data_IF_599441156553
#
_entry.id   IF_599441156553
#
_cell.length_a   1.000
_cell.length_b   1.000
_cell.length_c   1.000
_cell.angle_alpha   90.00
_cell.angle_beta   90.00
_cell.angle_gamma   90.00
#
_symmetry.space_group_name_H-M   'P 1'
#
loop_
_entity.id
_entity.type
_entity.pdbx_description
1 polymer ?
#
# COMPACT_ATOMS: atom_id res chain seq x y z
N UNK A 1 36.88 -12.29 -11.60
CA UNK A 1 36.05 -12.44 -12.53
C UNK A 1 34.89 -10.79 -12.53
N UNK A 2 34.59 -10.11 -13.19
CA UNK A 2 33.21 -9.08 -13.44
C UNK A 2 32.30 -9.47 -13.43
N UNK A 3 31.33 -9.87 -12.71
CA UNK A 3 30.18 -10.04 -12.72
C UNK A 3 29.23 -9.71 -14.22
N UNK A 4 29.16 -10.14 -15.21
CA UNK A 4 28.89 -9.64 -16.55
C UNK A 4 27.15 -8.98 -16.18
N UNK A 5 26.46 -9.95 -15.56
CA UNK A 5 25.43 -10.12 -15.19
C UNK A 5 24.94 -8.90 -14.04
N UNK A 6 26.10 -8.31 -13.33
CA UNK A 6 25.58 -7.45 -12.55
C UNK A 6 24.45 -6.05 -12.92
N UNK A 7 24.40 -5.25 -14.09
CA UNK A 7 23.90 -4.09 -14.16
C UNK A 7 22.73 -4.56 -14.74
N UNK A 8 22.15 -5.81 -14.99
CA UNK A 8 20.97 -6.51 -15.43
C UNK A 8 20.36 -6.59 -14.46
N UNK A 9 21.37 -7.10 -13.07
CA UNK A 9 20.07 -7.53 -12.26
C UNK A 9 19.87 -6.44 -11.38
N UNK A 10 20.60 -5.42 -11.02
CA UNK A 10 20.46 -3.53 -10.85
C UNK A 10 18.84 -3.39 -11.13
N UNK A 11 18.98 -3.41 -13.06
CA UNK A 11 17.73 -2.65 -13.15
C UNK A 11 16.88 -3.42 -13.14
N UNK A 12 17.21 -5.13 -12.96
CA UNK A 12 15.45 -5.63 -12.58
C UNK A 12 14.54 -5.43 -11.60
N UNK A 13 15.84 -5.35 -10.19
CA UNK A 13 15.52 -4.92 -9.04
C UNK A 13 15.17 -3.52 -9.25
N UNK A 14 16.08 -2.51 -9.91
CA UNK A 14 15.03 -0.76 -9.94
C UNK A 14 13.88 -1.17 -10.84
N UNK A 15 13.26 -2.09 -11.50
CA UNK A 15 12.36 -1.66 -12.28
C UNK A 15 11.43 -2.31 -11.07
N UNK A 16 11.33 -3.19 -10.29
CA UNK A 16 10.52 -3.63 -9.05
C UNK A 16 10.43 -2.98 -7.93
N UNK A 17 11.29 -2.10 -7.51
CA UNK A 17 11.84 -1.01 -6.68
C UNK A 17 10.56 0.27 -7.08
N UNK A 18 10.74 0.17 -9.19
CA UNK A 18 9.76 1.77 -9.22
C UNK A 18 7.86 1.26 -8.82
N UNK A 19 7.60 -0.33 -8.53
CA UNK A 19 6.40 -0.86 -8.42
C UNK A 19 6.32 -0.44 -6.97
N UNK A 20 7.21 -0.32 -6.20
CA UNK A 20 7.03 -0.33 -4.42
C UNK A 20 6.96 1.24 -4.33
N UNK A 21 7.96 1.59 -4.60
CA UNK A 21 8.27 3.13 -3.90
C UNK A 21 7.19 4.02 -3.82
N UNK A 22 5.99 4.23 -5.17
CA UNK A 22 4.88 5.27 -5.10
C UNK A 22 3.93 4.80 -3.87
N UNK A 23 4.31 3.94 -3.41
CA UNK A 23 3.28 2.81 -2.59
C UNK A 23 3.91 3.50 -0.97
N UNK A 24 5.16 3.30 -0.99
CA UNK A 24 5.61 3.35 -0.10
C UNK A 24 5.97 4.63 0.69
N UNK A 25 6.53 6.08 -0.27
CA UNK A 25 6.07 7.23 -0.13
C UNK A 25 5.06 7.56 0.22
N UNK A 26 3.74 7.49 -0.66
CA UNK A 26 2.09 7.38 -0.35
C UNK A 26 1.74 7.74 0.93
N UNK A 27 2.18 6.91 1.48
CA UNK A 27 1.71 6.11 2.99
C UNK A 27 2.43 6.84 4.10
N UNK A 28 3.60 7.19 3.76
CA UNK A 28 4.72 8.53 4.41
C UNK A 28 3.73 9.79 4.98
N UNK A 29 2.51 10.00 5.67
CA UNK A 29 2.10 11.23 6.23
C UNK A 29 0.85 10.92 7.54
N UNK A 30 0.61 11.74 7.91
CA UNK A 30 0.06 12.28 9.16
C UNK A 30 -1.64 11.93 8.77
N UNK A 31 -2.27 12.53 7.50
CA UNK A 31 -3.26 12.19 6.92
C UNK A 31 -4.09 10.98 7.26
N UNK A 32 -5.10 10.65 7.42
CA UNK A 32 -6.20 9.39 7.44
C UNK A 32 -6.32 8.57 6.44
N UNK A 33 -5.17 7.84 6.00
CA UNK A 33 -4.59 6.73 4.44
C UNK A 33 -5.77 5.63 4.60
N UNK A 34 -6.12 5.30 5.41
CA UNK A 34 -6.45 3.87 5.72
C UNK A 34 -7.47 3.27 4.85
N UNK A 35 -8.43 4.05 4.49
CA UNK A 35 -9.56 4.06 3.06
C UNK A 35 -9.08 3.87 1.80
N UNK A 36 -7.87 4.14 1.41
CA UNK A 36 -7.44 3.62 0.00
C UNK A 36 -6.46 2.98 0.17
N UNK A 37 -6.06 1.89 1.23
CA UNK A 37 -5.51 1.01 0.92
C UNK A 37 -5.57 -0.52 0.76
N UNK A 38 -6.80 -0.47 0.60
CA UNK A 38 -7.01 -1.98 -0.21
C UNK A 38 -6.67 -1.67 -1.29
N UNK A 39 -7.15 -0.60 -2.21
CA UNK A 39 -7.48 -0.47 -3.77
C UNK A 39 -5.50 -0.55 -4.05
N UNK A 40 -4.94 0.63 -2.93
CA UNK A 40 -3.68 0.90 -3.62
C UNK A 40 -2.74 -0.48 -3.58
N UNK A 41 -2.70 -1.53 -2.28
CA UNK A 41 -2.26 -2.49 -1.72
C UNK A 41 -2.36 -3.78 -3.51
N UNK A 42 -3.62 -3.38 -3.41
CA UNK A 42 -4.36 -4.29 -4.74
C UNK A 42 -4.03 -4.45 -6.20
N UNK A 43 -3.54 -2.82 -6.58
CA UNK A 43 -2.70 -2.78 -7.67
C UNK A 43 -1.12 -2.98 -7.13
N UNK A 44 -0.77 -2.74 -6.35
CA UNK A 44 0.87 -3.31 -6.61
C UNK A 44 0.97 -4.69 -6.60
N UNK A 45 -0.08 -5.44 -5.81
CA UNK A 45 0.05 -6.79 -5.77
C UNK A 45 -0.07 -7.30 -6.97
N UNK A 46 -1.07 -6.91 -7.84
CA UNK A 46 -1.38 -6.97 -9.21
C UNK A 46 -0.14 -6.95 -10.19
N UNK A 47 0.32 -5.71 -10.23
CA UNK A 47 1.81 -5.25 -10.87
C UNK A 47 2.85 -6.77 -10.91
N UNK A 48 3.29 -6.71 -9.01
CA UNK A 48 4.03 -7.82 -8.99
C UNK A 48 3.79 -8.88 -9.65
N UNK A 49 2.45 -9.74 -9.26
CA UNK A 49 1.73 -11.04 -9.99
C UNK A 49 2.28 -11.13 -11.17
N UNK A 50 1.76 -10.16 -12.36
CA UNK A 50 1.52 -9.90 -13.42
C UNK A 50 3.30 -10.58 -14.18
N UNK A 51 3.86 -9.70 -13.26
CA UNK A 51 5.80 -10.42 -13.76
C UNK A 51 6.11 -11.98 -13.84
N UNK A 52 5.19 -12.70 -13.38
CA UNK A 52 5.53 -14.11 -13.14
C UNK A 52 4.29 -14.96 -12.74
N UNK A 53 2.84 -14.35 -13.10
CA UNK A 53 1.93 -15.33 -13.34
C UNK A 53 1.13 -15.50 -14.56
N UNK A 54 0.63 -15.75 -14.81
CA UNK A 54 -0.34 -15.96 -16.03
C UNK A 54 -1.17 -15.03 -16.16
N UNK A 55 -1.84 -14.27 -17.10
CA UNK A 55 -2.83 -13.38 -17.19
C UNK A 55 -4.45 -13.98 -17.03
N UNK A 56 -4.42 -15.08 -17.76
CA UNK A 56 -5.40 -16.16 -17.35
C UNK A 56 -5.97 -16.00 -15.94
N UNK A 57 -5.14 -16.00 -15.12
CA UNK A 57 -5.00 -15.75 -13.36
C UNK A 57 -5.58 -14.22 -12.84
N UNK A 58 -4.95 -13.64 -13.63
CA UNK A 58 -5.01 -12.34 -13.34
C UNK A 58 -5.89 -10.96 -14.13
N UNK A 59 -6.91 -11.73 -14.13
CA UNK A 59 -8.19 -11.09 -15.31
C UNK A 59 -8.62 -9.85 -14.47
N UNK A 60 -9.00 -8.60 -15.20
CA UNK A 60 -9.24 -7.31 -14.65
C UNK A 60 -10.52 -6.97 -13.70
N UNK A 61 -10.86 -8.44 -13.68
CA UNK A 61 -11.98 -8.39 -12.37
C UNK A 61 -11.92 -9.05 -11.55
N UNK A 62 -10.66 -9.52 -11.09
CA UNK A 62 -9.95 -10.24 -10.05
C UNK A 62 -10.28 -9.62 -8.84
N UNK A 63 -11.16 -9.98 -7.40
CA UNK A 63 -11.70 -9.60 -6.45
C UNK A 63 -10.12 -9.55 -5.50
N UNK A 64 -10.03 -8.74 -4.82
CA UNK A 64 -9.15 -8.33 -3.72
C UNK A 64 -8.93 -9.66 -3.10
N UNK A 65 -10.41 -10.30 -2.49
CA UNK A 65 -10.66 -11.94 -1.91
C UNK A 65 -10.28 -13.17 -2.81
N UNK A 66 -10.23 -13.02 -4.26
CA UNK A 66 -9.39 -13.72 -5.22
C UNK A 66 -7.95 -13.93 -4.80
N UNK A 67 -7.47 -12.87 -5.23
CA UNK A 67 -6.16 -12.00 -5.13
C UNK A 67 -5.67 -12.43 -3.91
N UNK A 68 -5.88 -12.76 -2.42
CA UNK A 68 -5.80 -13.32 -1.33
C UNK A 68 -5.29 -14.58 -1.00
N UNK A 69 -6.37 -15.01 -1.79
CA UNK A 69 -6.34 -16.55 -1.98
C UNK A 69 -5.62 -17.37 -2.61
N UNK A 70 -5.11 -16.78 -3.51
CA UNK A 70 -4.12 -17.24 -5.27
C UNK A 70 -3.14 -18.43 -4.20
N UNK A 71 -2.93 -19.57 -4.84
CA UNK A 71 -2.29 -20.06 -4.34
C UNK A 71 -0.40 -19.57 -5.39
N UNK A 72 -0.05 -18.78 -5.01
CA UNK A 72 1.46 -18.33 -5.88
C UNK A 72 2.56 -18.99 -5.35
N UNK A 73 2.40 -19.80 -4.72
CA UNK A 73 3.80 -21.32 -4.65
C UNK A 73 3.33 -22.07 -5.73
N UNK A 74 1.72 -22.01 -6.62
CA UNK A 74 1.68 -22.80 -7.32
C UNK A 74 2.32 -23.20 -8.90
N UNK A 75 2.96 -23.96 -8.99
CA UNK A 75 3.93 -23.72 -10.57
C UNK A 75 2.71 -24.03 -11.70
N UNK A 76 1.58 -24.33 -11.71
CA UNK A 76 0.76 -24.12 -12.75
C UNK A 76 0.25 -23.04 -13.30
N UNK A 77 0.04 -22.16 -12.34
CA UNK A 77 -0.62 -21.14 -12.50
C UNK A 77 1.19 -19.34 -13.03
N UNK A 78 1.86 -20.69 -12.99
CA UNK A 78 3.37 -18.79 -13.49
C UNK A 78 3.69 -19.25 -15.22
N UNK A 79 4.06 -18.31 -15.58
CA UNK A 79 4.70 -18.25 -16.60
C UNK A 79 5.55 -19.17 -16.71
N UNK A 80 6.00 -19.30 -18.05
CA UNK A 80 7.60 -20.17 -18.68
C UNK A 80 8.66 -19.42 -18.40
N UNK A 81 9.42 -20.07 -17.93
CA UNK A 81 10.53 -19.29 -17.24
C UNK A 81 11.28 -17.98 -18.36
N UNK A 82 10.98 -18.33 -19.25
CA UNK A 82 11.46 -17.21 -20.79
C UNK A 82 10.63 -16.11 -21.05
N UNK A 83 9.29 -16.30 -20.37
CA UNK A 83 8.57 -15.38 -20.21
C UNK A 83 8.68 -14.64 -18.84
N UNK A 84 9.34 -14.88 -18.12
CA UNK A 84 9.40 -13.95 -16.74
C UNK A 84 9.74 -12.39 -17.04
N UNK A 85 9.51 -11.23 -16.43
CA UNK A 85 9.32 -9.77 -16.77
C UNK A 85 10.22 -9.69 -15.88
N UNK A 86 11.64 -9.26 -16.64
CA UNK A 86 12.69 -8.81 -15.79
C UNK A 86 12.72 -6.85 -15.87
N UNK A 87 11.40 -6.61 -16.81
CA UNK A 87 11.54 -4.91 -16.49
C UNK A 87 12.16 -4.32 -17.72
N UNK A 88 12.08 -3.42 -18.52
CA UNK A 88 12.45 -2.64 -19.78
C UNK A 88 13.93 -2.95 -20.18
N UNK A 89 14.54 -2.12 -19.17
CA UNK A 89 15.91 -1.90 -19.03
C UNK A 89 16.54 -2.88 -18.90
N UNK A 90 16.18 -3.87 -18.24
CA UNK A 90 16.70 -5.55 -17.99
C UNK A 90 16.96 -6.55 -19.43
N UNK A 91 15.41 -6.45 -19.70
CA UNK A 91 15.78 -7.37 -21.26
C UNK A 91 16.55 -6.78 -22.20
N UNK A 92 16.61 -5.02 -22.75
CA UNK A 92 17.36 -4.26 -23.43
C UNK A 92 18.51 -4.83 -23.33
N UNK A 93 19.19 -4.76 -21.78
CA UNK A 93 20.30 -5.46 -21.78
C UNK A 93 21.42 -6.90 -21.94
N UNK A 94 20.06 -7.64 -21.34
CA UNK A 94 20.00 -9.02 -21.63
C UNK A 94 20.91 -9.38 -23.14
N UNK A 95 19.07 -8.78 -23.83
CA UNK A 95 19.29 -9.17 -25.57
C UNK A 95 21.01 -8.40 -25.94
N UNK A 96 21.28 -7.13 -25.83
CA UNK A 96 22.84 -6.51 -25.80
C UNK A 96 23.82 -7.42 -25.46
N UNK A 97 23.79 -7.74 -24.35
CA UNK A 97 25.44 -8.85 -23.62
C UNK A 97 25.18 -10.30 -24.57
N UNK A 98 23.85 -10.78 -25.17
CA UNK A 98 23.52 -11.86 -25.50
C UNK A 98 24.13 -11.87 -26.84
N UNK A 99 23.93 -10.98 -27.74
CA UNK A 99 24.61 -10.72 -29.37
C UNK A 99 25.71 -10.19 -29.16
N UNK A 100 26.35 -9.65 -28.26
CA UNK A 100 28.00 -9.65 -28.14
C UNK A 100 28.58 -11.04 -27.59
N UNK A 101 27.83 -11.96 -27.01
CA UNK A 101 28.19 -13.04 -26.63
C UNK A 101 29.31 -13.22 -25.45
N UNK A 102 28.78 -12.28 -24.22
CA UNK A 102 29.09 -12.03 -23.15
C UNK A 102 28.72 -12.65 -22.12
N UNK A 103 27.30 -13.26 -22.42
CA UNK A 103 25.94 -14.18 -21.62
C UNK A 103 25.63 -15.39 -22.71
N UNK A 104 25.47 -16.39 -22.08
CA UNK A 104 24.59 -17.32 -22.59
C UNK A 104 23.26 -17.73 -22.14
N UNK A 105 22.82 -18.86 -22.97
CA UNK A 105 21.69 -19.50 -22.63
C UNK A 105 21.20 -19.57 -21.15
N UNK A 106 21.97 -20.18 -20.73
CA UNK A 106 22.21 -21.16 -19.64
C UNK A 106 22.42 -19.65 -18.10
N UNK A 107 23.03 -18.56 -18.50
CA UNK A 107 23.21 -17.69 -17.83
C UNK A 107 21.60 -17.21 -17.51
N UNK A 108 21.42 -16.74 -18.56
CA UNK A 108 19.19 -15.91 -19.15
C UNK A 108 19.01 -16.83 -18.44
N UNK A 109 18.52 -18.24 -18.80
CA UNK A 109 17.58 -18.94 -17.39
C UNK A 109 17.99 -18.61 -16.37
N UNK A 110 19.11 -18.81 -15.57
CA UNK A 110 19.43 -18.61 -14.06
C UNK A 110 18.93 -17.41 -13.95
N UNK A 111 19.33 -16.56 -14.59
CA UNK A 111 18.78 -14.87 -14.00
C UNK A 111 17.64 -14.54 -13.60
N UNK A 112 16.38 -15.73 -14.88
CA UNK A 112 14.94 -15.10 -15.22
C UNK A 112 14.54 -15.90 -13.66
N UNK A 113 15.10 -17.13 -13.65
CA UNK A 113 14.72 -18.35 -12.38
C UNK A 113 15.19 -17.66 -10.86
N UNK A 114 16.06 -17.02 -10.60
CA UNK A 114 16.31 -16.17 -9.45
C UNK A 114 15.55 -14.97 -9.25
N UNK A 115 15.30 -14.33 -10.84
CA UNK A 115 13.88 -13.25 -10.34
C UNK A 115 12.64 -13.70 -10.20
N UNK A 116 12.31 -14.72 -10.46
CA UNK A 116 10.94 -15.48 -10.44
C UNK A 116 11.10 -15.54 -9.10
N UNK A 117 12.02 -16.40 -8.38
CA UNK A 117 12.31 -16.98 -7.24
C UNK A 117 11.92 -15.57 -6.00
N UNK A 118 12.80 -14.71 -6.59
CA UNK A 118 12.30 -13.14 -5.92
C UNK A 118 11.15 -12.66 -5.66
N UNK A 119 10.80 -12.67 -6.79
CA UNK A 119 9.40 -11.97 -6.94
C UNK A 119 7.87 -12.84 -6.40
N UNK A 120 8.31 -14.09 -6.65
CA UNK A 120 7.20 -15.30 -5.14
C UNK A 120 7.66 -14.68 -3.79
N UNK A 121 8.60 -14.83 -3.62
CA UNK A 121 9.31 -14.38 -2.05
C UNK A 121 8.63 -13.02 -1.73
N UNK A 122 8.82 -12.04 -2.16
CA UNK A 122 8.32 -10.96 -2.36
C UNK A 122 7.00 -10.52 -1.72
N UNK A 123 6.19 -10.64 -3.30
CA UNK A 123 4.52 -10.86 -3.48
C UNK A 123 4.48 -11.62 -1.88
N UNK A 124 4.64 -13.04 -1.88
CA UNK A 124 4.09 -13.58 -0.37
C UNK A 124 4.34 -13.39 0.46
N UNK A 125 5.40 -12.46 1.01
CA UNK A 125 6.07 -11.51 2.56
C UNK A 125 5.01 -10.57 2.26
N UNK A 126 4.76 -9.78 1.07
CA UNK A 126 3.85 -8.53 1.14
C UNK A 126 2.63 -8.92 1.45
N UNK A 127 1.99 -10.19 1.48
CA UNK A 127 0.37 -10.79 1.54
C UNK A 127 0.37 -11.66 2.61
N UNK A 128 1.34 -11.59 3.17
CA UNK A 128 1.42 -12.40 4.59
C UNK A 128 0.97 -11.37 5.82
N UNK A 129 2.05 -9.81 4.89
CA UNK A 129 2.46 -9.04 6.24
C UNK A 129 1.28 -7.96 6.04
N UNK A 130 0.29 -8.02 5.05
CA UNK A 130 -0.86 -7.12 3.95
C UNK A 130 -1.75 -7.17 5.38
N UNK A 131 -2.16 -5.80 5.42
CA UNK A 131 -3.17 -5.49 6.93
C UNK A 131 -4.51 -6.11 5.50
N UNK A 132 -5.09 -6.30 4.35
CA UNK A 132 -5.84 -6.71 3.73
C UNK A 132 -6.11 -8.22 4.06
N UNK A 133 -5.50 -8.91 5.04
CA UNK A 133 -6.18 -9.73 5.51
C UNK A 133 -7.13 -9.71 6.77
N UNK A 134 -7.53 -8.63 7.06
CA UNK A 134 -8.51 -8.14 7.66
C UNK A 134 -9.76 -7.61 6.92
N UNK A 135 -10.69 -8.47 7.59
CA UNK A 135 -12.00 -7.27 6.68
C UNK A 135 -12.35 -6.04 6.31
N UNK A 136 -12.18 -5.77 8.09
CA UNK A 136 -12.37 -4.66 8.06
C UNK A 136 -11.52 -3.40 7.36
N UNK A 137 -10.24 -3.63 6.84
CA UNK A 137 -9.72 -3.28 6.08
C UNK A 137 -10.02 -2.99 4.99
N UNK A 138 -10.24 -4.18 4.38
CA UNK A 138 -10.74 -4.82 3.16
C UNK A 138 -12.32 -3.72 2.80
N UNK A 139 -13.01 -3.75 3.93
CA UNK A 139 -14.22 -3.18 3.65
C UNK A 139 -14.31 -1.57 4.10
N UNK A 140 -13.36 -1.31 4.66
CA UNK A 140 -13.19 0.71 4.94
C UNK A 140 -12.90 1.26 3.71
N UNK A 141 -12.39 1.36 2.67
CA UNK A 141 -12.67 1.54 1.00
C UNK A 141 -13.94 2.24 0.60
N UNK A 142 -14.90 2.02 1.45
CA UNK A 142 -16.43 2.60 1.52
C UNK A 142 -16.47 3.44 2.12
N UNK A 143 -14.94 4.70 2.41
CA UNK A 143 -15.02 5.97 3.03
C UNK A 143 -13.82 6.17 2.15
N UNK A 144 -13.63 5.52 0.84
CA UNK A 144 -12.79 6.82 -0.27
C UNK A 144 -14.12 7.26 -0.91
N UNK A 145 -13.43 8.41 -1.11
CA UNK A 145 -14.41 9.22 -1.66
C UNK A 145 -14.86 9.00 -3.09
N UNK A 146 -13.68 8.72 -3.74
CA UNK A 146 -14.36 8.09 -5.15
C UNK A 146 -15.43 7.11 -5.52
N UNK A 147 -15.16 5.92 -4.24
CA UNK A 147 -15.63 4.70 -4.40
C UNK A 147 -17.48 5.20 -3.63
N UNK A 148 -17.57 5.87 -3.01
CA UNK A 148 -18.73 6.47 -2.63
C UNK A 148 -20.40 6.76 -3.46
N UNK A 149 -19.63 7.20 -4.60
CA UNK A 149 -20.27 7.02 -5.84
C UNK A 149 -20.82 5.76 -6.51
N UNK A 150 -20.81 4.77 -6.02
CA UNK A 150 -21.32 3.22 -5.99
C UNK A 150 -21.98 2.91 -4.48
N UNK A 151 -23.27 3.60 -4.30
CA UNK A 151 -23.79 3.51 -3.18
C UNK A 151 -24.23 1.56 -3.16
N UNK A 152 -24.44 0.84 -3.77
CA UNK A 152 -25.25 -0.62 -3.09
C UNK A 152 -23.72 -1.10 -2.65
N UNK A 153 -22.44 -1.06 -3.44
CA UNK A 153 -21.35 -1.32 -3.24
C UNK A 153 -20.61 -0.87 -1.49
N UNK A 154 -20.58 0.53 -1.57
CA UNK A 154 -20.42 1.08 -0.07
C UNK A 154 -21.72 0.71 1.09
N UNK A 155 -22.72 1.12 0.84
CA UNK A 155 -23.72 0.49 1.66
C UNK A 155 -23.36 -1.87 2.39
N UNK A 156 -23.20 -2.28 1.44
CA UNK A 156 -22.84 -3.39 1.91
C UNK A 156 -21.19 -4.06 2.68
N UNK A 157 -20.32 -3.23 2.22
CA UNK A 157 -18.69 -2.71 2.83
C UNK A 157 -19.29 -2.20 4.41
N UNK A 158 -20.07 -1.09 4.52
CA UNK A 158 -20.38 -0.49 6.07
C UNK A 158 -21.18 -1.26 6.73
N UNK A 159 -21.92 -2.00 5.92
CA UNK A 159 -22.42 -3.42 7.11
C UNK A 159 -21.42 -4.29 7.52
N UNK A 160 -20.48 -4.46 6.34
CA UNK A 160 -19.55 -5.49 6.80
C UNK A 160 -18.17 -4.44 8.30
N UNK A 161 -18.53 -3.72 7.72
CA UNK A 161 -17.71 -2.53 9.05
C UNK A 161 -18.38 -2.56 10.39
N UNK A 162 -19.59 -1.98 10.26
CA UNK A 162 -20.29 -2.11 11.09
C UNK A 162 -20.37 -3.77 11.90
N UNK A 163 -20.74 -4.66 11.47
CA UNK A 163 -20.22 -6.41 12.27
C UNK A 163 -19.02 -6.06 12.95
N UNK A 164 -17.50 -5.50 12.08
CA UNK A 164 -16.68 -5.48 12.83
C UNK A 164 -16.15 -4.89 14.24
N UNK A 165 -17.05 -3.94 13.91
CA UNK A 165 -17.36 -2.63 15.38
C UNK A 165 -18.02 -3.33 16.17
N UNK A 166 -19.14 -4.12 16.25
CA UNK A 166 -20.21 -4.83 16.59
C UNK A 166 -18.68 -5.65 17.93
N UNK A 167 -18.71 -6.55 17.00
CA UNK A 167 -17.64 -7.89 17.74
C UNK A 167 -16.60 -6.95 18.55
N UNK A 168 -15.78 -5.73 18.24
CA UNK A 168 -14.75 -5.32 18.48
C UNK A 168 -15.92 -4.30 20.36
N UNK A 169 -16.86 -4.55 20.08
CA UNK A 169 -17.70 -4.06 21.02
C UNK A 169 -17.89 -2.58 21.51
N UNK A 170 -17.55 -1.88 20.12
CA UNK A 170 -17.67 -0.18 19.71
C UNK A 170 -18.27 0.38 19.40
N UNK A 171 -19.46 -0.12 18.63
CA UNK A 171 -20.89 -0.32 18.40
C UNK A 171 -21.97 -1.15 18.89
N UNK A 172 -22.90 -0.51 19.68
CA UNK A 172 -24.42 -1.38 19.77
C UNK A 172 -25.38 -1.53 18.32
N UNK A 173 -25.90 -2.85 18.41
CA UNK A 173 -26.04 -3.62 16.88
C UNK A 173 -27.71 -2.69 17.05
N UNK A 174 -28.19 -2.45 18.25
CA UNK A 174 -29.45 -1.82 18.21
C UNK A 174 -29.54 -0.24 17.78
N UNK A 175 -27.87 -0.09 17.58
CA UNK A 175 -28.12 1.84 16.73
C UNK A 175 -27.66 1.53 15.26
N UNK A 176 -27.24 0.47 14.26
CA UNK A 176 -26.80 -0.30 12.95
C UNK A 176 -27.57 0.49 12.36
N UNK A 177 -28.95 -0.16 12.15
CA UNK A 177 -30.20 0.25 11.23
C UNK A 177 -30.05 1.85 10.90
N UNK A 178 -30.06 2.81 12.02
CA UNK A 178 -29.82 4.46 12.05
C UNK A 178 -28.94 4.91 11.65
N UNK A 179 -27.10 4.01 12.25
CA UNK A 179 -26.51 4.19 10.86
C UNK A 179 -25.98 4.34 9.67
N UNK A 180 -27.06 2.83 9.13
CA UNK A 180 -26.95 2.39 7.85
C UNK A 180 -28.03 3.82 6.97
N UNK A 181 -29.24 3.97 7.62
CA UNK A 181 -30.32 4.62 6.86
C UNK A 181 -29.30 6.16 6.93
N UNK A 182 -28.73 6.73 8.01
CA UNK A 182 -28.03 7.63 7.58
C UNK A 182 -26.86 7.56 6.73
N UNK A 183 -25.90 6.19 6.69
CA UNK A 183 -25.09 6.09 5.60
C UNK A 183 -25.53 6.45 4.47
N UNK A 184 -27.01 5.81 3.99
CA UNK A 184 -27.80 5.54 2.86
C UNK A 184 -27.76 7.27 2.22
N UNK A 185 -28.45 7.99 3.02
CA UNK A 185 -28.61 9.05 2.42
C UNK A 185 -27.90 10.43 2.78
N UNK A 186 -26.46 9.98 3.33
CA UNK A 186 -25.74 10.65 2.90
C UNK A 186 -25.22 10.86 1.35
N UNK A 187 -25.19 9.35 1.01
CA UNK A 187 -24.26 8.52 -0.41
C UNK A 187 -25.48 9.70 -1.31
N UNK A 188 -26.66 9.52 -1.34
CA UNK A 188 -27.50 10.17 -1.96
C UNK A 188 -27.82 11.79 -2.03
N UNK A 189 -27.24 11.89 -0.55
CA UNK A 189 -27.52 13.86 -0.55
C UNK A 189 -26.39 14.55 -0.61
N UNK A 190 -25.16 13.62 -0.26
CA UNK A 190 -23.87 14.47 -0.26
C UNK A 190 -22.82 13.86 -1.38
N UNK A 191 -22.46 12.92 -1.33
CA UNK A 191 -21.43 11.83 -2.11
C UNK A 191 -21.81 12.39 -3.59
N UNK A 192 -22.77 11.49 -3.69
CA UNK A 192 -23.40 11.89 -5.57
C UNK A 192 -23.71 13.21 -5.66
N UNK A 193 -23.81 13.98 -5.02
CA UNK A 193 -24.42 15.47 -5.51
C UNK A 193 -23.00 16.13 -5.52
N UNK A 194 -21.78 15.90 -5.00
CA UNK A 194 -20.70 16.63 -5.24
C UNK A 194 -19.68 16.24 -5.91
N UNK A 195 -18.76 17.21 -6.96
CA UNK A 195 -18.05 16.59 -7.76
C UNK A 195 -16.86 16.14 -6.85
N UNK A 196 -16.57 16.76 -5.63
CA UNK A 196 -15.92 16.64 -4.35
C UNK A 196 -15.29 15.15 -4.19
N UNK A 197 -16.38 14.49 -4.64
CA UNK A 197 -16.10 12.81 -4.04
C UNK A 197 -16.05 12.03 -5.57
N UNK A 198 -16.61 12.07 -6.44
CA UNK A 198 -16.04 11.99 -8.12
C UNK A 198 -14.40 12.57 -8.29
N UNK A 199 -13.57 13.60 -8.02
CA UNK A 199 -12.55 14.13 -8.50
C UNK A 199 -11.35 13.98 -7.35
N UNK A 200 -12.13 13.15 -6.30
CA UNK A 200 -11.09 13.23 -4.87
C UNK A 200 -10.00 12.73 -4.98
N UNK A 201 -8.55 13.58 -4.59
CA UNK A 201 -6.99 13.14 -5.26
C UNK A 201 -6.74 13.35 -4.20
N UNK A 202 -6.31 12.31 -3.48
CA UNK A 202 -5.15 12.13 -2.26
C UNK A 202 -4.14 12.85 -2.21
N UNK A 203 -3.37 13.20 -2.98
CA UNK A 203 -2.59 14.49 -2.98
C UNK A 203 -2.67 15.43 -3.26
N UNK A 204 -3.53 16.24 -3.44
CA UNK A 204 -4.41 17.21 -3.57
C UNK A 204 -5.66 17.51 -2.53
N UNK A 205 -6.00 16.54 -1.90
CA UNK A 205 -7.43 16.85 -1.12
C UNK A 205 -7.16 15.76 0.63
N UNK A 206 -8.10 16.45 1.11
CA UNK A 206 -8.10 16.00 2.55
C UNK A 206 -9.62 15.22 2.91
N UNK A 207 -9.82 13.81 3.34
CA UNK A 207 -10.59 13.41 3.83
C UNK A 207 -11.75 14.16 4.59
N UNK A 208 -10.97 15.02 5.45
CA UNK A 208 -11.43 16.07 6.64
C UNK A 208 -12.34 16.86 6.30
N UNK A 209 -12.89 16.66 5.16
CA UNK A 209 -14.34 17.24 4.84
C UNK A 209 -15.47 16.74 5.04
N UNK A 210 -15.31 15.43 5.68
CA UNK A 210 -15.88 14.18 6.64
C UNK A 210 -16.51 14.83 7.36
N UNK A 211 -15.57 15.67 8.24
CA UNK A 211 -15.77 16.62 9.04
C UNK A 211 -17.11 17.48 9.04
N UNK A 212 -16.61 18.15 7.67
CA UNK A 212 -17.86 19.57 8.12
C UNK A 212 -18.81 19.00 7.32
N UNK A 213 -19.17 17.80 6.07
CA UNK A 213 -20.26 17.27 6.11
C UNK A 213 -21.20 16.20 6.46
N UNK A 214 -20.69 15.47 7.45
CA UNK A 214 -21.17 14.61 8.14
C UNK A 214 -21.45 14.90 9.85
N UNK A 215 -20.06 15.69 10.10
CA UNK A 215 -20.38 16.66 11.59
C UNK A 215 -21.98 17.63 11.69
N UNK A 216 -23.29 17.14 11.02
CA UNK A 216 -24.68 18.08 11.81
C UNK A 216 -25.05 16.65 12.47
N UNK A 217 -26.20 17.04 12.67
CA UNK A 217 -27.42 16.79 13.90
C UNK A 217 -28.18 15.77 13.04
N UNK A 218 -27.97 15.69 11.48
CA UNK A 218 -28.94 14.51 10.09
C UNK A 218 -27.60 13.47 10.20
N UNK A 219 -26.29 13.58 10.49
CA UNK A 219 -25.49 12.16 10.38
C UNK A 219 -24.63 12.06 11.80
N UNK A 220 -25.74 11.97 12.57
CA UNK A 220 -24.87 11.74 14.26
C UNK A 220 -24.17 10.77 14.66
N UNK A 221 -25.01 9.86 14.38
CA UNK A 221 -24.56 8.34 14.52
C UNK A 221 -23.76 7.65 13.71
N UNK A 222 -24.05 8.02 12.06
CA UNK A 222 -22.56 8.05 11.02
C UNK A 222 -21.29 8.52 11.86
N UNK A 223 -21.86 9.91 11.80
CA UNK A 223 -20.10 10.83 12.38
C UNK A 223 -19.33 9.78 13.73
N UNK A 224 -20.54 9.62 14.19
CA UNK A 224 -19.15 8.49 15.79
C UNK A 224 -19.05 7.46 15.31
N UNK A 225 -19.34 6.63 13.81
CA UNK A 225 -18.20 5.53 13.60
C UNK A 225 -17.67 6.07 12.64
N UNK A 226 -18.04 7.04 11.56
CA UNK A 226 -16.50 7.46 10.94
C UNK A 226 -15.36 8.45 11.24
N UNK A 227 -15.73 8.79 13.10
CA UNK A 227 -14.89 9.46 13.57
C UNK A 227 -13.82 8.60 14.26
N UNK A 228 -14.47 7.49 14.84
CA UNK A 228 -13.56 6.12 15.41
C UNK A 228 -12.35 5.60 14.28
N UNK A 229 -13.20 5.34 12.90
CA UNK A 229 -12.59 4.93 11.94
C UNK A 229 -11.07 5.88 11.10
N UNK A 230 -11.37 6.90 11.26
CA UNK A 230 -10.85 8.11 10.98
C UNK A 230 -9.58 8.47 12.12
N UNK A 231 -9.27 7.38 13.23
CA UNK A 231 -8.65 7.60 13.96
C UNK A 231 -7.38 6.08 13.90
N UNK A 232 -8.00 5.53 12.94
CA UNK A 232 -7.22 4.05 12.61
C UNK A 232 -5.66 4.39 11.71
N UNK A 233 -4.41 4.09 12.56
CA UNK A 233 -3.47 4.28 11.93
C UNK A 233 -3.20 3.35 10.45
N UNK A 234 -2.55 4.01 9.62
CA UNK A 234 -2.26 3.44 8.33
C UNK A 234 -0.97 2.75 8.07
N UNK A 235 -0.21 2.86 9.13
CA UNK A 235 1.19 2.44 9.84
C UNK A 235 2.32 3.28 10.67
N UNK A 236 3.18 2.64 10.47
CA UNK A 236 4.43 3.28 11.78
C UNK A 236 4.92 4.56 11.19
N UNK A 237 4.74 4.89 10.19
CA UNK A 237 5.30 6.06 9.75
C UNK A 237 5.52 7.23 10.01
N UNK A 238 4.29 7.86 10.99
CA UNK A 238 4.66 8.95 12.02
C UNK A 238 5.70 8.81 13.51
N UNK A 239 5.66 7.31 13.64
CA UNK A 239 6.55 6.70 14.57
C UNK A 239 8.07 6.75 13.96
N UNK A 240 8.11 6.03 13.07
CA UNK A 240 9.58 6.42 12.19
C UNK A 240 9.88 7.43 12.23
N UNK A 241 9.28 8.53 11.48
CA UNK A 241 9.50 9.97 11.24
C UNK A 241 9.86 10.55 12.74
N UNK A 242 9.24 10.22 13.62
CA UNK A 242 9.94 10.46 15.08
C UNK A 242 11.11 9.87 15.39
N UNK A 243 11.15 8.68 15.16
CA UNK A 243 12.62 7.92 14.99
C UNK A 243 13.95 8.59 14.68
N UNK A 244 13.29 8.78 13.52
CA UNK A 244 14.22 9.86 12.62
C UNK A 244 14.76 10.82 12.51
N UNK A 245 13.48 11.56 13.27
CA UNK A 245 13.86 13.39 13.76
C UNK A 245 14.70 13.04 15.06
N UNK A 246 14.28 12.02 16.34
CA UNK A 246 15.57 12.38 17.35
C UNK A 246 16.61 11.83 17.09
N UNK A 247 16.47 11.10 15.92
CA UNK A 247 18.20 10.66 15.23
C UNK A 247 18.90 11.17 15.06
N UNK A 248 18.14 12.19 14.12
CA UNK A 248 18.95 14.04 13.68
C UNK A 248 19.26 14.46 14.73
N UNK A 249 18.21 14.82 15.66
CA UNK A 249 18.54 15.93 16.81
C UNK A 249 19.81 15.23 17.91
N UNK A 250 19.75 13.68 18.31
CA UNK A 250 21.01 13.01 18.81
C UNK A 250 22.13 13.79 17.64
N UNK A 251 22.19 13.19 16.93
CA UNK A 251 23.44 13.39 16.07
C UNK A 251 23.59 14.55 16.51
N UNK A 252 22.79 15.82 16.70
CA UNK A 252 23.17 17.62 16.47
C UNK A 252 23.88 17.47 18.26
N UNK A 253 23.00 17.19 18.77
CA UNK A 253 23.19 17.72 20.32
C UNK A 253 24.39 16.73 20.56
N UNK A 254 24.93 15.64 20.16
CA UNK A 254 26.17 15.15 20.63
C UNK A 254 27.25 15.19 20.01
N UNK A 255 27.00 16.44 18.34
CA UNK A 255 28.15 17.15 18.22
C UNK A 255 28.35 18.50 18.91
N UNK A 256 27.38 18.83 19.81
CA UNK A 256 27.64 19.96 20.52
C UNK A 256 28.23 19.46 21.89
N UNK A 257 27.93 18.36 22.30
CA UNK A 257 28.98 17.48 23.58
C UNK A 257 30.21 16.98 23.07
N UNK A 258 30.56 16.74 22.08
CA UNK A 258 31.43 16.69 21.16
C UNK A 258 32.67 17.95 21.48
N UNK A 259 31.81 18.53 20.62
CA UNK A 259 32.78 20.06 20.90
C UNK A 259 33.10 20.83 22.71
N UNK A 260 31.81 20.38 22.93
CA UNK A 260 32.21 21.12 24.82
C UNK A 260 33.44 20.13 25.04
N UNK A 261 33.55 18.51 24.93
CA UNK A 261 34.19 17.61 25.48
C UNK A 261 35.62 18.17 24.88
N UNK A 262 35.90 18.41 23.41
CA UNK A 262 37.18 18.78 22.71
C UNK A 262 37.38 19.80 23.74
N UNK A 263 36.68 20.86 23.64
CA UNK A 263 37.08 22.50 24.41
C UNK A 263 37.95 22.09 25.72
N UNK A 264 37.14 21.47 26.58
CA UNK A 264 37.48 20.79 28.28
C UNK A 264 38.90 20.39 28.07
N UNK A 265 39.30 19.36 26.92
CA UNK A 265 40.37 18.76 27.20
C UNK A 265 41.34 19.37 26.02
N UNK A 266 41.33 20.83 25.30
CA UNK A 266 42.06 21.67 24.66
C UNK A 266 42.58 22.64 26.05
N UNK A 267 41.52 23.08 26.80
CA UNK A 267 40.90 24.06 27.88
C UNK A 267 42.75 23.26 29.21
N UNK A 268 42.11 21.90 29.38
CA UNK A 268 43.28 21.49 29.90
C UNK A 268 44.23 21.16 29.95
N UNK A 269 44.73 21.27 28.28
CA UNK A 269 46.53 20.99 27.76
C UNK A 269 47.05 22.51 27.91
N UNK A 270 46.74 23.59 28.24
CA UNK A 270 47.20 24.68 27.89
C UNK A 270 47.52 25.40 29.78
#
# INVERSE_FOLDING_TARGET
MSDNLLSVKLKAFHSIAKVLMPFLTKYQTDKPMLFFLPEDLKKIVNLLLQSFVLSKNLNTGTTLQKLLCLDINNPKIHKPIENIDLGFSAEKDVQSLHVLKKIYDRQIFDLRMDCKKFLIKLTMKMLEKSPLRYSTVRNLSCLDPRNMTDKKKCLNKMNHVLNSMIEAKHVDENVCDEILMEFEDYLDNVALKHSDFSEFSPENSRVEFFYETMKTSKYRNLWKVVEMLLLLSHGQATVEKGFSINKKVELENMKEFSYVSQRLICDCIN
#
